data_IF_730309338351
#
_entry.id   IF_730309338351
#
_cell.length_a   1.000
_cell.length_b   1.000
_cell.length_c   1.000
_cell.angle_alpha   90.00
_cell.angle_beta   90.00
_cell.angle_gamma   90.00
#
_symmetry.space_group_name_H-M   'P 1'
#
loop_
_entity.id
_entity.type
_entity.pdbx_description
1 polymer ?
#
# COMPACT_ATOMS: atom_id res chain seq x y z
N UNK A 1 6.38 17.54 -46.84
CA UNK A 1 6.70 16.43 -45.74
C UNK A 1 5.32 15.81 -44.84
N UNK A 2 5.49 14.26 -45.18
CA UNK A 2 4.42 13.70 -45.03
C UNK A 2 4.05 14.35 -43.73
N UNK A 3 3.19 14.08 -42.97
CA UNK A 3 2.68 13.93 -41.72
C UNK A 3 2.58 12.65 -41.25
N UNK A 4 3.59 11.93 -40.23
CA UNK A 4 3.81 10.67 -39.41
C UNK A 4 1.90 10.76 -39.27
N UNK A 5 1.70 9.37 -39.52
CA UNK A 5 0.10 9.22 -39.74
C UNK A 5 0.31 7.63 -38.58
N UNK A 6 -0.22 7.62 -37.20
CA UNK A 6 0.27 5.90 -36.29
C UNK A 6 -1.29 6.31 -35.68
N UNK A 7 -1.83 5.10 -35.60
CA UNK A 7 -2.90 5.13 -34.81
C UNK A 7 -2.30 4.65 -32.84
N UNK A 8 -1.08 4.41 -33.21
CA UNK A 8 -0.78 3.98 -32.06
C UNK A 8 1.12 3.96 -32.17
N UNK A 9 1.64 4.65 -31.08
CA UNK A 9 2.99 4.87 -30.72
C UNK A 9 3.93 4.31 -29.90
N UNK A 10 4.81 3.20 -29.68
CA UNK A 10 5.05 3.09 -28.13
C UNK A 10 6.26 3.94 -27.88
N UNK A 11 6.19 4.18 -27.09
CA UNK A 11 7.78 5.27 -26.49
C UNK A 11 8.76 4.27 -26.03
N UNK A 12 9.69 4.27 -27.21
CA UNK A 12 11.03 3.45 -26.48
C UNK A 12 12.07 4.07 -26.19
N UNK A 13 12.11 5.30 -26.09
CA UNK A 13 13.42 6.27 -25.77
C UNK A 13 13.54 7.65 -25.82
N UNK A 14 14.08 8.35 -25.04
CA UNK A 14 14.95 9.13 -24.84
C UNK A 14 15.95 10.03 -25.51
N UNK A 15 16.38 11.15 -25.99
CA UNK A 15 17.31 11.43 -26.99
C UNK A 15 17.35 13.18 -26.59
N UNK A 16 18.57 13.63 -25.85
CA UNK A 16 18.57 14.93 -26.23
C UNK A 16 19.96 15.34 -26.56
N UNK A 17 19.61 16.52 -27.33
CA UNK A 17 21.08 17.10 -28.10
C UNK A 17 21.87 17.48 -26.97
N UNK A 18 23.14 17.49 -27.17
CA UNK A 18 24.16 18.14 -26.37
C UNK A 18 23.90 19.62 -26.13
N UNK A 19 24.65 20.26 -25.08
CA UNK A 19 23.89 21.78 -24.55
C UNK A 19 24.83 22.25 -24.96
N UNK A 20 24.77 23.87 -25.56
CA UNK A 20 25.54 24.85 -25.77
C UNK A 20 26.61 25.16 -24.67
N UNK A 21 26.04 24.80 -23.13
CA UNK A 21 26.98 24.43 -22.08
C UNK A 21 28.55 23.55 -22.31
N UNK A 22 27.94 22.74 -22.81
CA UNK A 22 28.22 21.25 -22.97
C UNK A 22 29.82 21.99 -23.92
N UNK A 23 29.58 22.58 -24.82
CA UNK A 23 30.38 23.02 -25.78
C UNK A 23 31.10 23.95 -25.25
N UNK A 24 30.71 24.87 -24.68
CA UNK A 24 31.78 26.08 -23.77
C UNK A 24 32.77 25.62 -22.92
N UNK A 25 32.14 24.82 -22.42
CA UNK A 25 33.12 23.75 -21.29
C UNK A 25 33.94 22.64 -21.75
N UNK A 26 33.55 21.99 -22.56
CA UNK A 26 34.15 20.83 -23.09
C UNK A 26 33.76 20.51 -24.69
N UNK A 27 34.09 20.96 -25.65
CA UNK A 27 33.71 21.23 -27.06
C UNK A 27 34.45 19.87 -27.26
N UNK A 28 35.42 18.66 -27.02
CA UNK A 28 35.44 17.31 -27.47
C UNK A 28 34.51 16.08 -27.29
N UNK A 29 34.20 16.65 -26.05
CA UNK A 29 33.32 15.83 -25.74
C UNK A 29 31.64 16.19 -26.11
N UNK A 30 31.10 17.19 -26.66
CA UNK A 30 29.75 17.96 -27.24
C UNK A 30 30.03 17.49 -28.82
N UNK A 31 31.15 17.25 -29.26
CA UNK A 31 31.53 16.81 -31.08
C UNK A 31 31.21 15.47 -30.88
N UNK A 32 31.75 14.79 -29.64
CA UNK A 32 31.67 13.15 -29.19
C UNK A 32 30.25 12.93 -29.35
N UNK A 33 29.15 13.64 -28.53
CA UNK A 33 28.01 13.22 -28.11
C UNK A 33 27.32 13.47 -29.63
N UNK A 34 27.68 14.38 -30.25
CA UNK A 34 26.90 14.96 -31.64
C UNK A 34 26.87 13.77 -32.52
N UNK A 35 28.24 13.38 -32.60
CA UNK A 35 28.29 12.19 -33.56
C UNK A 35 27.98 10.82 -33.58
N UNK A 36 27.53 10.67 -31.98
CA UNK A 36 26.72 9.31 -31.68
C UNK A 36 24.97 9.77 -31.69
N UNK A 37 24.48 10.87 -32.28
CA UNK A 37 23.17 11.54 -32.31
C UNK A 37 22.67 10.47 -33.25
N UNK A 38 21.23 10.51 -32.91
CA UNK A 38 20.45 9.27 -34.27
C UNK A 38 20.22 9.96 -35.26
N UNK A 39 19.92 9.74 -36.69
CA UNK A 39 19.79 10.33 -37.54
C UNK A 39 18.54 10.86 -37.62
N UNK A 40 18.25 12.43 -38.10
CA UNK A 40 17.46 13.18 -38.10
C UNK A 40 17.45 13.60 -37.07
N UNK A 41 18.43 14.02 -35.74
CA UNK A 41 18.09 14.27 -34.81
C UNK A 41 18.67 15.70 -34.55
N UNK A 42 17.59 16.93 -33.80
CA UNK A 42 17.95 18.09 -34.00
C UNK A 42 16.55 18.59 -34.93
N UNK A 43 15.75 17.53 -35.26
CA UNK A 43 14.09 18.04 -35.89
C UNK A 43 13.09 17.18 -35.58
N UNK A 44 12.61 17.69 -35.35
CA UNK A 44 11.13 16.27 -35.10
C UNK A 44 10.51 16.13 -36.53
N UNK A 45 10.53 14.79 -36.46
CA UNK A 45 10.05 13.94 -38.35
C UNK A 45 8.92 14.09 -38.20
N UNK A 46 7.78 14.77 -37.95
CA UNK A 46 6.30 14.77 -37.65
C UNK A 46 6.23 16.10 -38.08
N UNK A 47 6.85 16.96 -37.78
CA UNK A 47 5.90 18.72 -38.15
C UNK A 47 7.25 19.56 -38.39
N UNK A 48 8.36 18.84 -38.76
CA UNK A 48 9.52 19.50 -38.92
C UNK A 48 10.27 20.84 -38.09
N UNK A 49 9.86 20.85 -36.75
CA UNK A 49 10.07 21.95 -36.21
C UNK A 49 11.73 21.41 -35.51
N UNK A 50 12.84 22.24 -35.61
CA UNK A 50 13.79 22.17 -34.41
C UNK A 50 13.56 21.61 -33.56
N UNK A 51 13.96 21.06 -32.65
CA UNK A 51 13.84 20.40 -31.41
C UNK A 51 15.23 19.79 -30.49
N UNK A 52 15.18 20.18 -29.05
CA UNK A 52 16.35 19.59 -28.63
C UNK A 52 16.25 18.27 -28.04
N UNK A 53 14.93 18.51 -27.56
CA UNK A 53 14.71 16.88 -26.84
C UNK A 53 14.03 15.93 -27.70
N UNK A 54 14.09 14.92 -27.86
CA UNK A 54 13.23 14.27 -28.88
C UNK A 54 12.65 12.64 -27.85
N UNK A 55 11.54 12.15 -28.06
CA UNK A 55 11.13 11.50 -27.94
C UNK A 55 11.35 10.40 -28.82
N UNK A 56 11.56 8.98 -29.06
CA UNK A 56 11.93 8.09 -29.70
C UNK A 56 10.80 7.28 -29.35
N UNK A 57 10.18 7.05 -30.59
CA UNK A 57 8.92 6.18 -30.83
C UNK A 57 8.94 5.00 -31.78
N UNK A 58 7.89 4.28 -31.58
CA UNK A 58 8.08 3.43 -32.66
C UNK A 58 6.68 2.87 -33.01
N UNK A 59 6.41 2.37 -34.11
CA UNK A 59 5.31 2.22 -34.93
C UNK A 59 4.85 0.75 -34.96
N UNK A 60 3.78 0.52 -34.88
CA UNK A 60 3.28 -0.91 -35.69
C UNK A 60 4.11 -1.67 -36.57
N UNK A 61 5.16 -0.78 -37.50
CA UNK A 61 6.06 -1.88 -38.41
C UNK A 61 7.28 -1.95 -38.13
N UNK A 62 7.49 -1.52 -36.86
CA UNK A 62 9.24 -1.32 -36.18
C UNK A 62 9.80 -0.41 -36.22
N UNK A 63 9.17 1.07 -37.40
CA UNK A 63 9.70 1.99 -37.73
C UNK A 63 9.94 2.84 -36.54
N UNK A 64 11.19 3.10 -36.33
CA UNK A 64 11.37 4.18 -35.51
C UNK A 64 11.53 6.11 -35.99
N UNK A 65 10.87 6.43 -35.34
CA UNK A 65 11.06 8.11 -35.07
C UNK A 65 11.45 9.20 -34.22
N UNK A 66 11.61 10.13 -34.30
CA UNK A 66 11.79 10.87 -33.74
C UNK A 66 11.44 12.11 -33.27
N UNK A 67 10.90 12.37 -32.34
CA UNK A 67 9.43 13.40 -32.64
C UNK A 67 9.89 14.49 -31.06
N UNK A 68 8.65 15.55 -31.41
CA UNK A 68 8.91 16.24 -29.85
C UNK A 68 7.83 16.13 -29.08
N UNK A 69 7.82 16.18 -27.70
CA UNK A 69 6.85 15.84 -26.90
C UNK A 69 5.54 16.08 -27.21
N UNK A 70 4.91 16.81 -28.31
CA UNK A 70 3.55 17.17 -27.98
C UNK A 70 3.24 16.52 -29.57
N UNK A 71 4.10 16.46 -30.42
CA UNK A 71 3.99 15.36 -31.63
C UNK A 71 3.88 13.68 -31.07
N UNK A 72 4.55 13.84 -30.30
CA UNK A 72 4.08 12.33 -29.96
C UNK A 72 3.12 11.58 -29.41
N UNK A 73 2.71 12.98 -28.42
CA UNK A 73 1.12 12.59 -28.31
C UNK A 73 0.05 12.95 -29.09
N UNK A 74 0.35 13.86 -30.00
CA UNK A 74 -0.71 13.72 -30.94
C UNK A 74 -0.54 12.41 -32.49
N UNK A 75 0.47 11.42 -32.32
CA UNK A 75 0.88 10.63 -32.62
C UNK A 75 0.38 9.27 -32.19
N UNK A 76 -0.57 9.59 -31.22
CA UNK A 76 -0.89 7.98 -30.63
C UNK A 76 -0.16 7.94 -29.11
N UNK A 77 1.24 8.04 -28.90
CA UNK A 77 2.17 7.68 -27.92
C UNK A 77 1.32 8.23 -26.84
N UNK A 78 1.34 6.97 -25.34
CA UNK A 78 1.11 6.95 -23.91
C UNK A 78 1.56 8.29 -23.55
N UNK A 79 0.85 9.18 -23.04
CA UNK A 79 1.02 10.59 -22.60
C UNK A 79 1.74 10.47 -20.96
N UNK A 80 1.55 9.38 -20.44
CA UNK A 80 2.11 8.81 -18.90
C UNK A 80 3.75 8.71 -19.12
N UNK A 81 3.86 7.75 -20.08
CA UNK A 81 5.75 7.55 -20.32
C UNK A 81 6.18 8.56 -20.63
N UNK A 82 5.32 9.44 -21.81
CA UNK A 82 5.99 11.13 -22.07
C UNK A 82 6.56 12.17 -21.04
N UNK A 83 5.29 12.02 -20.14
CA UNK A 83 5.33 13.01 -18.85
C UNK A 83 6.70 12.13 -18.11
N UNK A 84 6.42 10.98 -17.78
CA UNK A 84 7.36 10.22 -16.73
C UNK A 84 8.50 10.08 -17.48
N UNK A 85 9.13 10.28 -18.29
CA UNK A 85 10.06 10.09 -18.77
C UNK A 85 10.38 8.36 -19.30
N UNK A 86 9.68 7.61 -19.14
CA UNK A 86 9.65 6.25 -19.27
C UNK A 86 9.09 5.50 -20.56
N UNK A 87 9.80 4.41 -21.35
CA UNK A 87 9.12 3.93 -21.90
C UNK A 87 8.04 3.14 -21.66
N UNK A 88 7.05 2.93 -22.82
CA UNK A 88 5.87 2.22 -22.71
C UNK A 88 6.15 0.77 -21.64
N UNK A 89 6.67 0.19 -22.17
CA UNK A 89 7.36 -1.02 -21.41
C UNK A 89 7.66 -0.70 -19.87
N UNK A 90 8.52 0.17 -19.60
CA UNK A 90 8.56 0.32 -18.01
C UNK A 90 7.27 0.85 -17.16
N UNK A 91 5.96 1.71 -17.88
CA UNK A 91 5.09 1.60 -17.30
C UNK A 91 4.16 0.95 -17.03
N UNK A 92 4.26 -0.56 -17.91
CA UNK A 92 3.43 -1.39 -17.98
C UNK A 92 3.95 -2.29 -17.21
N UNK A 93 5.35 -2.32 -16.84
CA UNK A 93 5.86 -3.23 -15.59
C UNK A 93 5.75 -2.60 -14.70
N UNK A 94 5.64 -1.25 -14.14
CA UNK A 94 5.30 -0.67 -12.97
C UNK A 94 3.82 -0.59 -12.67
N UNK A 95 2.84 -0.55 -13.56
CA UNK A 95 1.60 -0.73 -13.71
C UNK A 95 1.32 -2.57 -13.26
N UNK A 96 1.92 -3.41 -13.65
CA UNK A 96 2.16 -4.69 -13.11
C UNK A 96 2.37 -4.82 -12.05
N UNK A 97 3.34 -4.75 -11.42
CA UNK A 97 4.09 -4.15 -10.04
C UNK A 97 2.74 -3.62 -9.32
N UNK A 98 1.90 -2.36 -9.08
CA UNK A 98 1.31 -1.87 -8.33
C UNK A 98 0.00 -2.87 -8.61
N UNK A 99 -0.02 -3.17 -9.49
CA UNK A 99 -1.31 -4.19 -9.66
C UNK A 99 -1.16 -6.14 -8.53
N UNK A 100 0.22 -6.26 -8.42
CA UNK A 100 0.57 -7.24 -7.41
C UNK A 100 0.52 -7.07 -6.49
N UNK A 101 0.99 -5.76 -6.64
CA UNK A 101 1.32 -5.27 -4.75
C UNK A 101 0.03 -4.96 -4.01
N UNK A 102 -1.22 -4.18 -4.95
CA UNK A 102 -2.85 -3.98 -4.22
C UNK A 102 -3.59 -5.27 -4.19
N UNK A 103 -2.92 -6.27 -5.33
CA UNK A 103 -3.58 -7.99 -4.69
C UNK A 103 -3.26 -8.44 -3.62
N UNK A 104 -2.07 -8.21 -3.34
CA UNK A 104 -1.62 -9.18 -2.11
C UNK A 104 -1.74 -7.94 -0.58
N UNK A 105 -1.69 -7.05 -0.55
CA UNK A 105 -2.37 -6.03 0.00
C UNK A 105 -4.24 -6.60 0.57
N UNK A 106 -4.56 -6.89 -0.41
CA UNK A 106 -6.18 -7.22 -0.35
C UNK A 106 -6.43 -8.66 0.18
N UNK A 107 -5.37 -9.43 -0.44
CA UNK A 107 -5.06 -10.65 0.07
C UNK A 107 -5.04 -10.84 2.10
N UNK A 108 -3.64 -10.18 1.82
CA UNK A 108 -3.57 -9.89 3.44
C UNK A 108 -4.40 -9.08 4.50
N UNK A 109 -5.49 -7.76 4.41
CA UNK A 109 -6.33 -7.91 4.73
C UNK A 109 -7.18 -8.66 5.02
N UNK A 110 -7.77 -9.26 3.78
CA UNK A 110 -9.13 -10.14 4.08
C UNK A 110 -8.45 -11.27 5.03
N UNK A 111 -6.55 -11.64 5.28
CA UNK A 111 -6.70 -12.77 6.18
C UNK A 111 -6.66 -12.77 7.74
N UNK A 112 -6.15 -10.83 7.71
CA UNK A 112 -6.23 -10.45 8.88
C UNK A 112 -7.67 -9.94 9.08
N UNK A 113 -9.13 -10.07 9.02
CA UNK A 113 -10.09 -9.58 8.87
C UNK A 113 -10.97 -11.01 9.44
N UNK A 114 -10.22 -12.59 8.53
CA UNK A 114 -10.89 -13.33 9.33
C UNK A 114 -10.03 -14.13 10.38
N UNK A 115 -8.75 -13.22 10.79
CA UNK A 115 -8.23 -13.34 11.83
C UNK A 115 -8.53 -13.21 13.13
N UNK A 116 -9.43 -11.89 12.39
CA UNK A 116 -10.17 -10.45 13.89
C UNK A 116 -11.35 -11.42 13.92
N UNK A 117 -12.17 -11.84 13.62
CA UNK A 117 -13.40 -12.68 13.65
C UNK A 117 -13.18 -13.86 14.38
N UNK A 118 -12.34 -14.73 14.00
CA UNK A 118 -11.68 -15.68 14.88
C UNK A 118 -11.41 -15.67 15.99
N UNK A 119 -10.58 -14.57 16.44
CA UNK A 119 -10.12 -14.11 17.90
C UNK A 119 -11.26 -13.42 18.51
N UNK A 120 -12.36 -12.52 17.91
CA UNK A 120 -13.45 -11.91 18.51
C UNK A 120 -14.15 -12.96 19.22
N UNK A 121 -14.45 -13.95 17.97
CA UNK A 121 -15.50 -15.06 18.33
C UNK A 121 -14.91 -16.04 20.13
N UNK A 122 -13.96 -16.48 20.13
CA UNK A 122 -12.88 -17.08 21.03
C UNK A 122 -13.06 -15.46 21.91
N UNK A 123 -12.91 -14.71 22.10
CA UNK A 123 -13.39 -13.60 23.15
C UNK A 123 -14.09 -13.88 23.72
N UNK A 124 -15.59 -13.75 23.12
CA UNK A 124 -16.90 -13.71 23.22
C UNK A 124 -17.50 -15.13 24.10
N UNK A 125 -16.71 -16.09 23.40
CA UNK A 125 -16.73 -17.38 24.48
C UNK A 125 -16.36 -17.82 25.90
N UNK A 126 -14.55 -17.11 25.77
CA UNK A 126 -14.38 -16.71 26.65
C UNK A 126 -14.94 -15.92 28.20
N UNK A 127 -14.64 -14.71 27.57
CA UNK A 127 -15.79 -13.79 28.71
C UNK A 127 -17.17 -13.53 28.54
N UNK A 128 -18.23 -14.80 27.77
CA UNK A 128 -19.45 -14.58 27.57
C UNK A 128 -20.09 -14.41 29.14
N UNK A 129 -20.15 -15.00 30.36
CA UNK A 129 -20.45 -14.35 31.73
C UNK A 129 -20.52 -12.93 31.93
N UNK A 130 -19.34 -12.69 31.69
CA UNK A 130 -18.81 -11.49 32.04
C UNK A 130 -19.46 -10.32 31.25
N UNK A 131 -19.65 -10.61 29.97
CA UNK A 131 -20.04 -9.87 28.91
C UNK A 131 -21.70 -9.86 29.66
N UNK A 132 -22.09 -10.78 29.57
CA UNK A 132 -23.87 -11.37 29.95
C UNK A 132 -24.29 -10.01 31.11
N UNK A 133 -23.05 -10.08 32.02
CA UNK A 133 -23.23 -9.32 33.45
C UNK A 133 -23.05 -7.38 33.19
N UNK A 134 -22.05 -7.72 31.89
CA UNK A 134 -22.25 -6.31 31.92
C UNK A 134 -23.17 -5.62 31.54
N UNK A 135 -23.62 -6.21 30.61
CA UNK A 135 -24.80 -5.66 29.57
C UNK A 135 -26.48 -5.66 30.54
N UNK A 136 -26.28 -6.15 31.44
CA UNK A 136 -27.17 -6.82 32.59
C UNK A 136 -27.37 -5.63 33.62
N UNK A 137 -26.42 -4.85 33.62
CA UNK A 137 -26.26 -3.73 34.53
C UNK A 137 -27.16 -2.40 34.08
N UNK A 138 -27.14 -2.69 32.06
CA UNK A 138 -28.05 -1.75 31.46
C UNK A 138 -27.86 -0.05 31.21
N UNK A 139 -26.13 0.44 31.55
CA UNK A 139 -25.16 1.00 31.73
C UNK A 139 -25.06 1.19 29.92
N UNK A 140 -25.15 2.09 29.31
CA UNK A 140 -24.53 2.69 27.80
C UNK A 140 -23.01 2.61 28.22
N UNK A 141 -22.15 2.60 29.44
CA UNK A 141 -20.61 2.64 29.80
C UNK A 141 -19.89 1.04 29.57
N UNK A 142 -21.19 0.55 30.62
CA UNK A 142 -20.46 -1.04 30.97
C UNK A 142 -21.32 -2.06 29.19
N UNK A 143 -21.93 -1.94 28.64
CA UNK A 143 -22.25 -2.03 27.65
C UNK A 143 -21.11 -1.95 26.56
N UNK A 144 -20.66 -0.58 26.51
CA UNK A 144 -19.29 -0.36 25.62
C UNK A 144 -18.29 -1.24 26.32
N UNK A 145 -18.19 -1.34 27.40
CA UNK A 145 -16.76 -2.27 27.81
C UNK A 145 -17.02 -3.89 27.56
N UNK A 146 -18.58 -3.96 27.41
CA UNK A 146 -18.54 -5.50 26.65
C UNK A 146 -18.41 -5.46 25.57
N UNK A 147 -18.92 -4.94 25.14
CA UNK A 147 -18.07 -4.94 23.38
C UNK A 147 -16.89 -4.81 23.28
N UNK A 148 -15.97 -4.08 24.01
CA UNK A 148 -14.38 -3.92 23.51
C UNK A 148 -13.82 -4.80 24.12
N UNK A 149 -14.65 -5.71 25.29
CA UNK A 149 -14.14 -6.77 25.54
C UNK A 149 -13.69 -8.07 24.66
N UNK A 150 -14.78 -8.12 23.52
CA UNK A 150 -15.21 -8.91 22.38
C UNK A 150 -13.84 -8.15 21.41
N UNK A 151 -13.72 -7.25 21.11
CA UNK A 151 -12.39 -6.79 20.43
C UNK A 151 -10.97 -6.62 20.58
N UNK A 152 -11.20 -6.33 21.80
CA UNK A 152 -9.59 -6.10 22.19
C UNK A 152 -9.10 -6.06 23.56
N UNK A 153 -7.81 -6.51 24.10
CA UNK A 153 -7.61 -6.28 25.33
C UNK A 153 -7.94 -4.51 26.10
N UNK A 154 -8.42 -5.06 26.95
CA UNK A 154 -8.95 -3.86 28.16
C UNK A 154 -7.59 -3.13 28.73
N UNK A 155 -7.91 -1.70 28.83
CA UNK A 155 -7.12 -0.70 29.30
C UNK A 155 -6.87 -0.90 30.94
N UNK A 156 -5.69 -1.07 31.73
CA UNK A 156 -6.34 -0.99 32.91
C UNK A 156 -6.60 -0.85 33.73
N UNK A 157 -7.87 0.56 33.73
CA UNK A 157 -8.56 1.22 34.40
C UNK A 157 -9.76 0.80 33.73
N UNK A 158 -9.95 0.17 32.30
CA UNK A 158 -11.38 -0.89 31.91
C UNK A 158 -11.31 -1.87 32.76
N UNK A 159 -10.31 -2.53 33.09
CA UNK A 159 -10.46 -4.04 33.74
C UNK A 159 -11.05 -3.80 35.11
N UNK A 160 -10.56 -3.03 35.92
CA UNK A 160 -10.66 -2.32 36.92
C UNK A 160 -12.18 -2.18 37.26
N UNK A 161 -12.69 -1.29 36.12
CA UNK A 161 -14.39 -0.94 36.12
C UNK A 161 -15.15 -2.34 35.97
N UNK A 162 -14.45 -3.24 35.39
CA UNK A 162 -15.27 -4.78 34.89
C UNK A 162 -14.87 -5.34 36.38
N UNK A 163 -13.79 -5.32 37.03
CA UNK A 163 -13.91 -6.14 38.59
C UNK A 163 -15.16 -5.30 39.42
N UNK A 164 -15.11 -4.16 39.36
CA UNK A 164 -15.88 -3.38 40.02
C UNK A 164 -17.29 -3.86 40.24
N UNK A 165 -17.82 -4.20 38.80
CA UNK A 165 -19.05 -4.63 37.91
C UNK A 165 -19.59 -5.57 39.06
N UNK A 166 -18.25 -6.49 38.83
CA UNK A 166 -18.42 -8.15 39.69
C UNK A 166 -18.38 -7.81 41.16
N UNK A 167 -18.05 -7.14 41.83
CA UNK A 167 -17.86 -7.13 43.06
C UNK A 167 -18.47 -5.45 43.49
N UNK A 168 -19.64 -5.18 43.83
CA UNK A 168 -20.50 -3.67 43.86
C UNK A 168 -19.69 -2.98 44.89
N UNK A 169 -19.50 -3.82 46.30
CA UNK A 169 -19.43 -3.60 47.31
C UNK A 169 -17.48 -3.20 47.92
N UNK A 170 -16.64 -3.62 46.17
CA UNK A 170 -15.32 -3.29 46.33
C UNK A 170 -14.37 -4.24 46.97
N UNK A 171 -15.46 -5.52 47.95
CA UNK A 171 -14.61 -6.15 48.54
C UNK A 171 -14.42 -7.75 48.35
N UNK A 172 -13.67 -8.41 48.19
CA UNK A 172 -13.56 -9.74 47.87
C UNK A 172 -13.74 -10.95 49.18
N UNK A 173 -15.48 -11.34 48.73
CA UNK A 173 -15.96 -12.18 49.42
C UNK A 173 -15.43 -13.78 49.02
N UNK A 174 -15.25 -14.35 50.39
CA UNK A 174 -14.93 -15.55 50.54
C UNK A 174 -15.34 -16.75 49.38
N UNK A 175 -16.47 -16.08 49.14
CA UNK A 175 -17.36 -17.30 48.79
C UNK A 175 -17.23 -17.47 46.69
N UNK A 176 -16.65 -15.79 46.45
CA UNK A 176 -16.18 -15.64 44.95
C UNK A 176 -14.49 -15.46 44.34
N UNK A 177 -14.12 -15.81 45.42
CA UNK A 177 -12.65 -15.59 45.77
C UNK A 177 -11.46 -16.31 44.60
N UNK A 178 -12.08 -17.65 44.23
CA UNK A 178 -11.53 -18.06 43.19
C UNK A 178 -12.18 -17.47 41.63
N UNK A 179 -13.29 -17.53 41.83
CA UNK A 179 -14.02 -16.55 40.42
C UNK A 179 -13.50 -15.35 40.08
N UNK A 180 -13.11 -14.72 41.26
CA UNK A 180 -12.61 -12.86 41.23
C UNK A 180 -11.29 -13.14 40.60
N UNK A 181 -10.28 -14.06 41.13
CA UNK A 181 -8.46 -14.11 41.09
C UNK A 181 -8.64 -15.01 39.54
N UNK A 182 -9.38 -15.60 39.11
CA UNK A 182 -9.87 -16.51 37.53
C UNK A 182 -9.68 -15.53 36.85
N UNK A 183 -10.85 -14.15 37.20
CA UNK A 183 -11.40 -13.27 36.14
C UNK A 183 -10.05 -12.44 35.76
N UNK A 184 -9.68 -11.83 36.95
CA UNK A 184 -8.83 -11.28 36.97
C UNK A 184 -7.66 -11.68 36.54
N UNK A 185 -6.66 -12.72 36.32
CA UNK A 185 -5.68 -13.43 35.66
C UNK A 185 -6.42 -13.51 34.11
N UNK A 186 -7.37 -14.01 34.00
CA UNK A 186 -8.34 -13.98 32.50
C UNK A 186 -8.04 -12.60 31.48
N UNK A 187 -8.08 -11.40 32.25
CA UNK A 187 -8.09 -10.20 31.82
C UNK A 187 -6.88 -9.61 31.82
N UNK A 188 -5.82 -10.21 32.72
CA UNK A 188 -4.85 -9.67 32.74
C UNK A 188 -3.97 -10.28 31.22
N UNK A 189 -3.96 -11.57 31.36
CA UNK A 189 -3.72 -12.47 30.14
C UNK A 189 -4.19 -12.72 28.83
N UNK A 190 -5.89 -12.47 28.88
CA UNK A 190 -6.07 -11.93 27.32
C UNK A 190 -5.85 -10.47 27.32
N UNK A 191 -6.17 -9.39 28.26
CA UNK A 191 -6.15 -8.30 28.08
C UNK A 191 -5.01 -7.67 27.50
N UNK A 192 -3.60 -8.73 27.37
CA UNK A 192 -2.43 -8.26 27.50
C UNK A 192 -1.58 -8.51 25.50
N UNK A 193 -2.31 -9.62 25.19
CA UNK A 193 -1.96 -10.12 23.76
C UNK A 193 -3.06 -10.41 22.90
N UNK A 194 -2.74 -9.91 21.71
CA UNK A 194 -3.38 -10.69 20.37
C UNK A 194 -2.38 -12.02 20.26
N UNK A 195 -3.01 -12.85 21.12
CA UNK A 195 -2.72 -14.51 20.90
C UNK A 195 -3.36 -14.72 19.43
N UNK A 196 -2.70 -15.27 18.96
CA UNK A 196 -3.08 -16.36 17.95
C UNK A 196 -3.28 -17.66 18.75
N UNK A 197 -4.13 -18.67 18.15
CA UNK A 197 -3.67 -20.10 18.77
C UNK A 197 -2.83 -20.47 18.99
N UNK A 198 -1.98 -19.98 17.33
CA UNK A 198 -0.35 -20.92 17.40
C UNK A 198 0.31 -20.05 18.15
N UNK A 199 0.61 -18.49 18.82
CA UNK A 199 1.37 -18.28 19.68
C UNK A 199 1.11 -18.73 21.20
N UNK A 200 0.15 -19.03 21.24
CA UNK A 200 -0.14 -19.92 22.55
C UNK A 200 0.72 -21.32 22.48
N UNK A 201 0.00 -22.13 21.39
CA UNK A 201 1.20 -23.49 21.46
C UNK A 201 2.51 -23.10 21.29
N UNK A 202 2.99 -22.32 20.91
CA UNK A 202 4.51 -21.95 20.69
C UNK A 202 5.01 -21.61 21.72
N UNK A 203 4.41 -20.98 22.98
CA UNK A 203 4.92 -20.41 24.46
C UNK A 203 4.76 -21.74 25.55
N UNK A 204 4.24 -22.61 25.53
CA UNK A 204 3.99 -23.62 25.97
C UNK A 204 4.43 -25.33 25.59
N UNK A 205 5.69 -25.15 24.46
CA UNK A 205 6.03 -26.23 23.63
C UNK A 205 7.63 -25.93 24.14
N UNK A 206 8.05 -25.03 24.90
CA UNK A 206 9.25 -24.71 25.12
C UNK A 206 9.62 -25.56 27.21
#
# INVERSE_FOLDING_TARGET
>A
MSRINLKSAEVIGWYSLPSQMLLECNPEAYYSEWKQAPEGAGTCQHCGMAIVHHVIIRDENLKVYLVGTKCAEAVGADGRAIRSRKTTQQIAEQDAKWKAMRTERERLEAANEAQFEITRAARYEHFKETIDMLRAIGSEFHASLAEQLTMRPLSFKQQHYVMKAWSPSGRRNQVNAEAWDKLANDLMTFGRYFVTPDSIANRYSK
#
